data_IF_348407821287
#
_entry.id   IF_348407821287
#
_cell.length_a   1.000
_cell.length_b   1.000
_cell.length_c   1.000
_cell.angle_alpha   90.00
_cell.angle_beta   90.00
_cell.angle_gamma   90.00
#
_symmetry.space_group_name_H-M   'P 1'
#
loop_
_entity.id
_entity.type
_entity.pdbx_description
1 polymer ?
#
# COMPACT_ATOMS: atom_id res chain seq x y z
N UNK A 1 -4.62 18.07 -46.95
CA UNK A 1 -4.88 17.20 -45.67
C UNK A 1 -4.43 17.04 -44.89
N UNK A 2 -3.56 17.85 -44.15
CA UNK A 2 -2.58 17.47 -43.06
C UNK A 2 -2.48 18.14 -42.09
N UNK A 3 -3.34 19.48 -42.14
CA UNK A 3 -3.30 20.23 -40.66
C UNK A 3 -4.06 19.44 -39.55
N UNK A 4 -5.35 18.32 -39.78
CA UNK A 4 -6.21 17.89 -38.82
C UNK A 4 -5.62 17.06 -37.79
N UNK A 5 -5.04 16.18 -38.15
CA UNK A 5 -4.52 15.45 -37.62
C UNK A 5 -3.16 16.30 -36.22
N UNK A 6 -2.62 17.01 -36.44
CA UNK A 6 -1.96 18.07 -35.72
C UNK A 6 -2.28 18.53 -34.50
N UNK A 7 -3.48 19.00 -35.13
CA UNK A 7 -4.62 19.96 -34.03
C UNK A 7 -4.98 18.88 -33.10
N UNK A 8 -5.42 17.51 -33.57
CA UNK A 8 -6.09 16.14 -32.58
C UNK A 8 -4.84 15.68 -31.71
N UNK A 9 -3.48 15.50 -32.21
CA UNK A 9 -2.94 14.87 -31.58
C UNK A 9 -2.43 16.09 -30.15
N UNK A 10 -2.37 17.42 -30.73
CA UNK A 10 -2.00 19.11 -29.34
C UNK A 10 -3.97 18.64 -28.65
N UNK A 11 -4.93 18.54 -29.00
CA UNK A 11 -5.80 18.10 -28.30
C UNK A 11 -5.90 16.86 -27.32
N UNK A 12 -5.51 15.94 -27.62
CA UNK A 12 -5.19 14.19 -27.18
C UNK A 12 -4.05 14.89 -25.93
N UNK A 13 -3.03 15.35 -26.38
CA UNK A 13 -1.84 16.28 -25.59
C UNK A 13 -2.41 16.47 -23.89
N UNK A 14 -3.36 17.17 -24.60
CA UNK A 14 -3.62 18.43 -23.45
C UNK A 14 -4.61 17.79 -22.57
N UNK A 15 -5.97 16.83 -23.26
CA UNK A 15 -6.54 16.06 -22.76
C UNK A 15 -6.22 14.81 -21.58
N UNK A 16 -4.66 14.49 -22.11
CA UNK A 16 -4.23 13.45 -21.41
C UNK A 16 -3.53 13.88 -20.18
N UNK A 17 -2.52 15.66 -20.39
CA UNK A 17 -1.97 16.19 -19.31
C UNK A 17 -3.28 16.60 -17.92
N UNK A 18 -4.17 16.91 -18.19
CA UNK A 18 -5.41 17.04 -18.13
C UNK A 18 -6.09 16.02 -16.98
N UNK A 19 -6.50 15.02 -17.44
CA UNK A 19 -6.74 13.80 -17.04
C UNK A 19 -5.99 12.75 -16.26
N UNK A 20 -4.89 12.57 -16.99
CA UNK A 20 -3.79 11.54 -16.29
C UNK A 20 -3.32 12.00 -15.69
N UNK A 21 -3.39 12.13 -13.79
CA UNK A 21 -2.83 12.77 -12.84
C UNK A 21 -2.33 11.77 -11.87
N UNK A 22 -3.49 10.66 -11.75
CA UNK A 22 -3.21 9.61 -10.74
C UNK A 22 -2.08 8.24 -10.70
N UNK A 23 -1.32 8.38 -12.10
CA UNK A 23 -0.32 7.64 -12.46
C UNK A 23 1.01 8.48 -13.00
N UNK A 24 2.07 8.69 -12.21
CA UNK A 24 2.98 8.76 -12.75
C UNK A 24 3.69 8.17 -13.36
N UNK A 25 4.84 8.02 -14.33
CA UNK A 25 5.55 7.54 -15.11
C UNK A 25 7.03 7.18 -13.90
N UNK A 26 7.33 5.99 -13.48
CA UNK A 26 8.31 6.29 -12.78
C UNK A 26 9.76 5.82 -14.04
N UNK A 27 10.76 6.56 -13.03
CA UNK A 27 11.57 7.31 -14.82
C UNK A 27 12.63 6.35 -14.94
N UNK A 28 12.33 4.92 -14.56
CA UNK A 28 13.22 3.44 -14.50
C UNK A 28 12.51 3.12 -16.62
N UNK A 29 14.08 2.90 -16.67
CA UNK A 29 13.28 1.47 -18.27
C UNK A 29 12.69 1.19 -17.77
N UNK A 30 11.61 0.68 -16.90
CA UNK A 30 10.99 -0.55 -16.78
C UNK A 30 9.35 -0.55 -17.38
N UNK A 31 9.01 0.61 -17.68
CA UNK A 31 7.69 1.32 -18.57
C UNK A 31 6.56 1.08 -17.08
N UNK A 32 6.93 1.02 -15.63
CA UNK A 32 5.88 1.34 -14.91
C UNK A 32 5.63 2.58 -14.78
N UNK A 33 4.18 2.73 -13.76
CA UNK A 33 4.23 4.10 -13.09
C UNK A 33 3.56 3.61 -11.79
N UNK A 34 3.82 4.80 -10.99
CA UNK A 34 3.30 4.72 -9.36
C UNK A 34 2.33 5.41 -9.21
N UNK A 35 1.47 5.41 -8.43
CA UNK A 35 0.65 5.90 -7.70
C UNK A 35 0.82 6.37 -6.64
N UNK A 36 0.72 7.28 -5.68
CA UNK A 36 0.66 8.11 -4.77
C UNK A 36 -0.36 7.81 -3.56
N UNK A 37 0.17 7.49 -2.79
CA UNK A 37 -1.44 7.16 -1.67
C UNK A 37 -1.19 7.83 -0.51
N UNK A 38 -1.67 8.81 -0.04
CA UNK A 38 -1.72 9.62 1.22
C UNK A 38 -2.35 9.12 2.47
N UNK A 39 -1.81 8.55 3.50
CA UNK A 39 -2.47 8.48 4.96
C UNK A 39 -1.69 9.26 5.54
N UNK A 40 -2.58 9.47 6.78
CA UNK A 40 -2.68 10.38 7.85
C UNK A 40 -1.52 9.89 9.14
N UNK A 41 -1.23 8.40 9.34
CA UNK A 41 -0.22 8.18 10.03
C UNK A 41 -0.28 6.14 9.27
N UNK A 42 0.76 5.82 10.43
CA UNK A 42 1.37 4.60 10.41
C UNK A 42 0.04 3.42 10.82
N UNK A 43 -0.22 3.34 11.69
CA UNK A 43 -2.08 3.51 11.90
C UNK A 43 -2.93 2.98 10.99
N UNK A 44 -3.22 4.26 9.93
CA UNK A 44 -4.19 4.51 9.05
C UNK A 44 -2.97 3.17 8.21
N UNK A 45 -2.19 3.57 7.75
CA UNK A 45 -1.19 2.77 7.34
C UNK A 45 -1.43 1.19 7.09
N UNK A 46 -1.28 0.82 8.44
CA UNK A 46 -1.33 -0.59 9.21
C UNK A 46 -2.88 -0.97 8.98
N UNK A 47 -3.53 -0.34 8.96
CA UNK A 47 -4.87 -0.75 8.90
C UNK A 47 -5.44 -1.13 7.32
N UNK A 48 -4.78 -0.22 6.76
CA UNK A 48 -5.48 -0.09 4.62
C UNK A 48 -4.45 -2.00 4.85
N UNK A 49 -3.27 -1.73 5.34
CA UNK A 49 -2.53 -3.07 4.64
C UNK A 49 -3.24 -4.90 5.81
N UNK A 50 -3.70 -4.07 6.63
CA UNK A 50 -4.61 -5.44 7.42
C UNK A 50 -6.27 -5.95 6.96
N UNK A 51 -7.02 -4.88 6.44
CA UNK A 51 -7.92 -4.92 5.88
C UNK A 51 -7.58 -5.37 4.21
N UNK A 52 -6.60 -4.78 3.17
CA UNK A 52 -6.34 -6.02 2.44
C UNK A 52 -5.98 -7.79 2.24
N UNK A 53 -5.82 -7.98 3.68
CA UNK A 53 -5.11 -8.78 3.66
C UNK A 53 -6.57 -9.76 4.10
N UNK A 54 -7.54 -8.89 4.87
CA UNK A 54 -8.42 -9.80 5.35
C UNK A 54 -9.69 -10.05 4.01
N UNK A 55 -9.27 -9.11 3.28
CA UNK A 55 -10.40 -9.16 1.95
C UNK A 55 -9.60 -10.22 1.26
N UNK A 56 -8.34 -10.18 0.75
CA UNK A 56 -7.69 -11.23 -0.04
C UNK A 56 -8.34 -12.66 0.90
N UNK A 57 -8.08 -13.21 2.27
CA UNK A 57 -8.67 -14.38 3.28
C UNK A 57 -10.13 -14.69 2.72
N UNK A 58 -11.20 -14.25 2.74
CA UNK A 58 -12.56 -13.71 2.57
C UNK A 58 -12.59 -14.45 0.93
N UNK A 59 -11.61 -13.39 0.40
CA UNK A 59 -11.87 -13.89 -1.14
C UNK A 59 -11.28 -14.96 -1.77
N UNK A 60 -10.84 -15.42 -0.88
CA UNK A 60 -10.52 -17.33 -1.14
C UNK A 60 -11.67 -18.76 -0.51
N UNK A 61 -12.58 -17.75 0.20
CA UNK A 61 -13.36 -18.62 1.12
C UNK A 61 -14.19 -19.17 0.15
N UNK A 62 -14.98 -19.96 -0.36
CA UNK A 62 -15.65 -20.24 -1.50
C UNK A 62 -17.08 -19.93 -1.12
N UNK A 63 -17.30 -19.50 0.12
CA UNK A 63 -18.67 -19.26 0.48
C UNK A 63 -18.25 -17.71 1.13
N UNK A 64 -17.58 -16.74 0.96
CA UNK A 64 -17.15 -15.99 2.16
C UNK A 64 -17.61 -14.48 1.08
N UNK A 65 -17.25 -14.31 0.40
CA UNK A 65 -17.59 -12.88 -0.27
C UNK A 65 -18.12 -13.53 -1.75
N UNK A 66 -19.49 -12.94 -1.95
CA UNK A 66 -20.43 -12.31 -2.89
C UNK A 66 -20.01 -11.37 -3.59
N UNK A 67 -19.22 -10.52 -5.09
CA UNK A 67 -19.52 -9.63 -5.52
C UNK A 67 -21.11 -9.74 -6.27
N UNK A 68 -21.69 -8.27 -5.74
CA UNK A 68 -22.87 -8.06 -6.28
C UNK A 68 -22.80 -8.37 -7.20
N UNK A 69 -24.04 -8.52 -8.04
CA UNK A 69 -24.68 -9.20 -9.34
C UNK A 69 -24.05 -7.91 -10.87
N UNK A 70 -24.59 -6.95 -9.39
CA UNK A 70 -24.28 -5.52 -10.72
C UNK A 70 -22.88 -5.36 -11.02
N UNK A 71 -21.82 -6.04 -10.46
CA UNK A 71 -20.57 -5.64 -10.34
C UNK A 71 -20.07 -6.42 -11.65
N UNK A 72 -19.19 -6.19 -12.58
CA UNK A 72 -18.77 -7.09 -13.62
C UNK A 72 -17.25 -7.29 -13.34
N UNK A 73 -17.00 -8.81 -13.43
CA UNK A 73 -16.05 -9.11 -13.22
C UNK A 73 -16.06 -10.18 -11.68
N UNK A 74 -16.92 -10.78 -11.20
CA UNK A 74 -16.96 -11.25 -9.82
C UNK A 74 -16.36 -11.55 -8.86
N UNK A 75 -15.44 -12.37 -9.71
CA UNK A 75 -13.97 -12.78 -8.84
C UNK A 75 -13.09 -11.77 -8.44
N UNK A 76 -12.28 -11.57 -7.55
CA UNK A 76 -11.62 -10.89 -6.59
C UNK A 76 -10.01 -11.69 -7.11
N UNK A 77 -9.18 -10.69 -8.20
CA UNK A 77 -7.34 -11.19 -8.10
C UNK A 77 -7.04 -10.99 -6.84
N UNK A 78 -7.17 -12.08 -6.32
CA UNK A 78 -6.41 -11.78 -4.78
C UNK A 78 -4.97 -11.79 -5.01
N UNK A 79 -4.04 -12.22 -5.88
CA UNK A 79 -2.52 -12.12 -6.40
C UNK A 79 -2.63 -10.66 -6.62
N UNK A 80 -3.25 -9.40 -7.01
CA UNK A 80 -3.57 -8.50 -7.52
C UNK A 80 -3.47 -7.64 -6.22
N UNK A 81 -4.23 -8.08 -5.18
CA UNK A 81 -4.50 -7.14 -3.93
C UNK A 81 -3.32 -7.53 -3.25
N UNK A 82 -2.74 -8.81 -3.06
CA UNK A 82 -1.39 -9.18 -2.32
C UNK A 82 -0.22 -8.42 -2.94
N UNK A 83 0.02 -8.21 -3.94
CA UNK A 83 0.94 -7.03 -4.85
C UNK A 83 1.23 -5.97 -4.24
N UNK A 84 -0.52 -5.52 -4.43
CA UNK A 84 -0.21 -3.85 -3.39
C UNK A 84 -0.11 -4.07 -1.71
N UNK A 85 -0.97 -4.58 -1.54
CA UNK A 85 -0.29 -5.50 0.11
C UNK A 85 0.83 -5.30 0.46
N UNK A 86 1.49 -6.11 -0.35
CA UNK A 86 3.25 -6.25 -0.14
C UNK A 86 4.02 -4.77 -0.41
N UNK A 87 3.46 -3.99 -1.21
CA UNK A 87 4.32 -2.84 -2.08
C UNK A 87 4.18 -1.66 -0.97
N UNK A 88 3.08 -2.10 0.29
CA UNK A 88 2.90 -0.67 1.19
C UNK A 88 3.55 -1.71 2.57
N UNK A 89 3.63 -2.79 2.44
CA UNK A 89 4.55 -2.85 4.00
C UNK A 89 6.34 -2.38 4.08
N UNK A 90 6.21 -1.48 5.23
CA UNK A 90 7.08 -0.51 5.77
C UNK A 90 7.86 -1.62 6.86
N UNK A 91 8.98 -2.35 5.41
CA UNK A 91 9.86 -3.11 5.96
C UNK A 91 11.35 -2.37 6.69
N UNK A 92 11.61 -1.25 5.78
CA UNK A 92 12.62 -0.79 6.60
C UNK A 92 12.79 0.38 7.95
N UNK A 93 11.11 0.33 7.99
CA UNK A 93 10.50 1.07 9.34
C UNK A 93 10.67 0.25 10.55
N UNK A 94 10.57 -0.98 9.85
CA UNK A 94 10.66 -1.96 10.80
C UNK A 94 11.95 -2.44 11.17
N UNK A 95 12.20 -2.35 10.63
CA UNK A 95 14.29 -2.99 10.53
C UNK A 95 14.59 -1.84 11.65
N UNK A 96 14.30 -0.57 11.41
CA UNK A 96 14.50 0.29 12.44
C UNK A 96 14.24 0.51 13.44
N UNK A 97 12.53 -0.16 13.75
CA UNK A 97 12.54 -0.07 15.23
C UNK A 97 13.13 -1.26 15.78
N UNK A 98 13.40 -2.63 15.27
CA UNK A 98 14.08 -3.61 15.92
C UNK A 98 15.64 -3.26 16.39
N UNK A 99 16.38 -2.29 15.30
CA UNK A 99 17.49 -1.82 16.08
C UNK A 99 17.59 -1.34 17.14
N UNK A 100 16.65 0.01 17.09
CA UNK A 100 16.00 0.59 18.32
C UNK A 100 15.87 -0.54 20.16
N UNK A 101 14.64 -1.37 19.82
CA UNK A 101 14.47 -2.22 20.46
C UNK A 101 16.17 -3.02 21.32
N UNK A 102 17.04 -2.97 20.25
CA UNK A 102 18.03 -3.86 20.68
C UNK A 102 19.06 -2.70 21.45
N UNK A 103 19.12 -1.40 21.04
CA UNK A 103 20.26 -0.50 21.56
C UNK A 103 19.90 0.12 22.79
N UNK A 104 17.82 -0.16 22.75
CA UNK A 104 17.63 0.42 24.21
C UNK A 104 16.45 -0.82 24.68
N UNK A 105 17.14 -1.90 25.40
CA UNK A 105 16.31 -2.63 25.60
C UNK A 105 15.30 -2.16 27.15
N UNK A 106 14.10 -2.35 26.89
CA UNK A 106 13.13 -2.27 28.12
C UNK A 106 13.59 -3.03 29.55
N UNK A 107 14.68 -1.78 30.28
CA UNK A 107 14.93 -2.08 31.56
C UNK A 107 13.85 -2.97 32.12
N UNK A 108 14.55 -4.44 32.28
CA UNK A 108 13.58 -5.28 33.59
C UNK A 108 14.16 -5.33 34.69
N UNK A 109 13.42 -3.77 35.16
CA UNK A 109 13.33 -3.95 37.08
C UNK A 109 14.12 -4.69 37.72
N UNK A 110 15.34 -4.44 38.31
CA UNK A 110 16.40 -4.38 39.42
C UNK A 110 15.87 -3.84 40.30
N UNK A 111 14.77 -3.29 40.78
CA UNK A 111 14.12 -2.75 41.85
C UNK A 111 13.10 -3.56 43.15
N UNK A 112 13.53 -4.13 43.22
CA UNK A 112 12.61 -5.47 44.25
C UNK A 112 14.08 -6.33 45.36
N UNK A 113 14.92 -5.91 45.74
CA UNK A 113 16.06 -6.87 46.19
C UNK A 113 16.78 -5.49 47.68
N UNK A 114 16.31 -4.41 47.93
CA UNK A 114 17.05 -3.84 49.39
C UNK A 114 15.81 -3.19 50.09
N UNK A 115 14.54 -4.39 50.27
CA UNK A 115 13.81 -3.73 51.65
C UNK A 115 14.10 -5.11 52.46
N UNK A 116 14.63 -5.20 53.21
CA UNK A 116 15.05 -6.33 54.25
C UNK A 116 16.71 -6.87 54.24
N UNK A 117 17.29 -5.45 54.90
CA UNK A 117 18.66 -5.97 55.64
C UNK A 117 18.61 -4.49 56.68
N UNK A 118 18.63 -5.34 57.66
CA UNK A 118 19.23 -4.44 59.28
C UNK A 118 17.87 -3.41 59.82
#
# INVERSE_FOLDING_TARGET
METDGVKDIEAIKRLTDMCLRTLKPVGDKSGSYAAEIRVFDFLELASIIRNLIKLCIVALDQDGAEVPITIKNQSIDVGLILGIALQLFPIDEFELLNEISILFPADSRKEDENIIKD
#
